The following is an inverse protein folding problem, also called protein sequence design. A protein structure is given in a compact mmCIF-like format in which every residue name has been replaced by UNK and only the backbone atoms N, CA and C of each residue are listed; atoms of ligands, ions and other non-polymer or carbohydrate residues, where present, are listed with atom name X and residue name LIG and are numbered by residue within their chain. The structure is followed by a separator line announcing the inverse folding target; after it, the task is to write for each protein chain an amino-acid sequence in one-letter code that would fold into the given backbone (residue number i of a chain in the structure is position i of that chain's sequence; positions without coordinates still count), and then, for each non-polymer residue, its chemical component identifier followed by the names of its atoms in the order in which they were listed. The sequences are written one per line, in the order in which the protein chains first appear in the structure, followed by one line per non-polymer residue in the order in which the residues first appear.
data_IF_299289896539
#
_entry.id   IF_299289896539
#
_cell.length_a   1.000
_cell.length_b   1.000
_cell.length_c   1.000
_cell.angle_alpha   90.00
_cell.angle_beta   90.00
_cell.angle_gamma   90.00
#
_symmetry.space_group_name_H-M   'P 1'
#
loop_
_entity.id
_entity.type
_entity.pdbx_description
1 polymer ?
#
# COMPACT_ATOMS: atom_id res chain seq x y z
N UNK A 1 14.09 -11.74 -18.37
CA UNK A 1 13.37 -10.83 -16.97
C UNK A 1 12.19 -11.10 -17.03
N UNK A 2 11.11 -12.28 -16.04
CA UNK A 2 10.22 -11.36 -16.29
C UNK A 2 9.43 -10.40 -15.36
N UNK A 3 8.94 -9.59 -16.30
CA UNK A 3 8.33 -8.19 -15.57
C UNK A 3 7.09 -9.21 -15.50
N UNK A 4 7.00 -9.40 -14.32
CA UNK A 4 5.65 -9.03 -13.57
C UNK A 4 4.88 -8.17 -13.62
N UNK A 5 4.02 -7.53 -14.80
CA UNK A 5 3.03 -6.42 -15.33
C UNK A 5 2.13 -6.40 -13.77
N UNK A 6 2.84 -6.08 -13.15
CA UNK A 6 1.70 -5.85 -11.47
C UNK A 6 1.37 -4.40 -11.37
N UNK A 7 -0.01 -4.21 -11.60
CA UNK A 7 -0.45 -2.85 -11.56
C UNK A 7 -0.08 -2.01 -10.15
N UNK A 8 0.09 -0.76 -10.20
CA UNK A 8 0.81 -0.21 -8.61
C UNK A 8 -0.66 0.09 -8.25
N UNK A 9 -0.43 0.02 -6.90
CA UNK A 9 -1.66 0.30 -6.15
C UNK A 9 -1.19 1.09 -5.02
N UNK A 10 -1.56 2.39 -4.82
CA UNK A 10 -1.65 3.26 -3.54
C UNK A 10 -2.00 2.54 -2.64
N UNK A 11 -1.43 2.50 -1.26
CA UNK A 11 -1.84 2.40 -0.19
C UNK A 11 -2.93 2.50 0.27
N UNK A 12 -3.59 3.64 0.12
CA UNK A 12 -5.53 4.24 0.06
C UNK A 12 -6.12 3.08 -0.53
N UNK A 13 -6.13 3.32 -1.87
CA UNK A 13 -6.52 2.64 -2.34
C UNK A 13 -6.33 0.50 -2.04
N UNK A 14 -5.37 0.12 -1.75
CA UNK A 14 -5.03 -0.94 -1.08
C UNK A 14 -6.35 -1.45 0.40
N UNK A 15 -6.39 -0.39 1.02
CA UNK A 15 -6.87 -0.50 1.93
C UNK A 15 -8.31 -0.40 2.05
N UNK A 16 -8.90 0.26 0.82
CA UNK A 16 -10.76 0.52 0.17
C UNK A 16 -10.65 -1.13 -0.10
N UNK A 17 -9.66 -1.33 -0.84
CA UNK A 17 -9.89 -2.88 -1.81
C UNK A 17 -9.91 -4.02 -0.44
N UNK A 18 -8.82 -4.03 0.59
CA UNK A 18 -9.29 -5.07 1.27
C UNK A 18 -9.91 -5.00 2.85
N UNK A 19 -10.25 -3.84 2.57
CA UNK A 19 -11.15 -3.69 4.28
C UNK A 19 -10.28 -3.64 5.42
N UNK A 20 -8.85 -3.27 5.21
CA UNK A 20 -7.61 -4.06 6.22
C UNK A 20 -7.04 -2.27 7.56
N UNK A 21 -6.79 -3.00 8.04
CA UNK A 21 -6.84 -1.72 9.48
C UNK A 21 -5.22 -1.20 9.05
N UNK A 22 -4.52 -0.46 9.36
CA UNK A 22 -2.94 0.38 9.28
C UNK A 22 -2.22 -0.85 10.02
N UNK A 23 -2.50 -1.64 11.02
CA UNK A 23 -1.89 -3.37 11.50
C UNK A 23 -1.81 -4.34 10.80
N UNK A 24 -2.88 -4.47 9.84
CA UNK A 24 -2.87 -5.43 9.00
C UNK A 24 -2.33 -4.89 7.84
N UNK A 25 -2.15 -4.04 7.18
CA UNK A 25 -0.71 -3.35 6.14
C UNK A 25 0.43 -3.43 6.62
N UNK A 26 0.73 -3.06 7.93
CA UNK A 26 1.79 -3.20 8.17
C UNK A 26 2.39 -4.90 8.27
N UNK A 27 1.62 -5.59 8.59
CA UNK A 27 1.79 -7.40 8.54
C UNK A 27 2.41 -7.63 7.80
N UNK A 28 1.21 -7.06 6.54
CA UNK A 28 1.57 -7.27 5.20
C UNK A 28 2.72 -7.00 3.90
N UNK A 29 2.93 -5.69 4.47
CA UNK A 29 4.14 -5.11 3.53
C UNK A 29 5.29 -4.71 4.56
N UNK A 30 5.69 -5.06 5.28
CA UNK A 30 6.66 -4.27 6.61
C UNK A 30 7.01 -3.46 6.72
N UNK A 31 6.17 -2.23 6.10
CA UNK A 31 5.79 -0.68 6.48
C UNK A 31 5.63 -0.30 7.80
N UNK A 32 6.40 0.75 8.53
CA UNK A 32 6.42 0.89 10.00
C UNK A 32 4.90 1.77 10.20
N UNK A 33 4.35 1.13 11.01
CA UNK A 33 2.72 2.22 10.46
C UNK A 33 2.73 3.43 10.92
N UNK A 34 3.75 4.16 11.54
CA UNK A 34 3.72 6.15 11.34
C UNK A 34 3.95 6.15 9.88
N UNK A 35 4.78 5.64 8.70
CA UNK A 35 4.53 5.76 7.65
C UNK A 35 3.54 5.18 7.44
N UNK A 36 2.99 3.87 7.20
CA UNK A 36 1.69 3.86 6.66
C UNK A 36 0.51 5.11 7.10
N UNK A 37 0.60 5.60 8.09
CA UNK A 37 -0.55 6.58 8.53
C UNK A 37 -0.10 7.69 7.76
N UNK A 38 1.26 8.48 7.49
CA UNK A 38 1.32 9.29 6.81
C UNK A 38 0.62 9.02 4.98
N UNK A 39 1.13 8.27 4.34
CA UNK A 39 0.68 7.73 3.21
C UNK A 39 -0.74 7.88 3.43
N UNK A 40 -1.47 6.97 4.12
CA UNK A 40 -3.06 7.71 4.83
C UNK A 40 -3.61 8.65 4.96
N UNK A 41 -2.54 9.55 5.42
CA UNK A 41 -3.66 10.63 5.90
C UNK A 41 -3.80 11.78 4.84
N UNK A 42 -4.85 12.72 4.98
CA UNK A 42 -6.16 13.69 4.13
C UNK A 42 -4.47 14.22 3.28
N UNK A 43 -5.20 14.67 1.47
CA UNK A 43 -3.91 15.62 1.53
C UNK A 43 -3.83 16.70 1.89
N UNK A 44 -4.82 17.33 2.88
CA UNK A 44 -4.73 18.43 3.39
C UNK A 44 -3.93 18.61 5.17
N UNK A 45 -3.61 17.28 5.33
CA UNK A 45 -3.01 17.08 5.99
C UNK A 45 -1.78 17.90 6.30
N UNK A 46 -0.46 18.43 6.87
CA UNK A 46 0.79 18.25 7.18
C UNK A 46 1.64 16.93 7.29
N UNK A 47 0.53 15.92 7.36
CA UNK A 47 1.55 14.75 8.06
C UNK A 47 1.48 14.45 6.84
N UNK A 48 0.38 14.48 5.77
CA UNK A 48 0.43 13.98 4.23
C UNK A 48 1.58 13.79 3.32
N UNK A 49 2.18 12.51 3.21
CA UNK A 49 3.52 11.83 2.44
C UNK A 49 2.86 10.97 1.33
N UNK A 50 3.37 11.57 0.01
CA UNK A 50 3.32 10.39 -1.39
C UNK A 50 3.87 9.40 -1.18
N UNK A 51 3.92 8.31 -1.33
CA UNK A 51 4.43 7.10 -1.10
C UNK A 51 4.95 7.11 -2.41
N UNK A 52 6.48 6.48 -2.58
CA UNK A 52 7.40 6.30 -3.77
C UNK A 52 6.87 5.39 -5.19
N UNK A 53 7.44 5.16 -5.94
CA UNK A 53 6.77 4.25 -6.80
C UNK A 53 6.95 2.95 -6.54
N UNK A 54 7.77 2.52 -6.21
CA UNK A 54 8.22 1.12 -5.23
C UNK A 54 7.29 0.82 -4.38
N UNK A 55 6.91 1.39 -3.75
CA UNK A 55 5.92 1.11 -2.81
C UNK A 55 4.69 1.03 -3.38
N UNK A 56 4.48 1.66 -4.21
CA UNK A 56 2.63 1.17 -5.09
C UNK A 56 2.81 0.05 -6.09
N UNK A 57 4.19 -0.26 -6.55
CA UNK A 57 4.17 -1.49 -6.88
C UNK A 57 4.57 -2.40 -5.74
N UNK A 58 4.87 -2.77 -4.82
CA UNK A 58 4.64 -3.81 -3.67
C UNK A 58 3.56 -4.00 -3.23
N UNK A 59 2.36 -2.95 -3.28
CA UNK A 59 1.25 -2.94 -2.60
C UNK A 59 0.36 -3.73 -3.77
N UNK A 60 0.62 -3.04 -4.97
CA UNK A 60 0.19 -4.14 -6.13
C UNK A 60 0.40 -5.55 -6.25
N UNK A 61 2.26 -5.74 -5.80
CA UNK A 61 2.60 -7.21 -5.73
C UNK A 61 1.38 -7.97 -4.58
N UNK A 62 1.25 -7.30 -3.34
CA UNK A 62 0.66 -7.53 -2.28
C UNK A 62 -0.97 -8.44 -2.79
N UNK A 63 -1.29 -7.10 -3.70
CA UNK A 63 -3.13 -7.19 -3.80
C UNK A 63 -2.96 -8.67 -4.74
N UNK A 64 -1.94 -8.45 -5.99
CA UNK A 64 -2.23 -9.57 -6.91
C UNK A 64 -1.92 -11.31 -6.20
N UNK A 65 -1.05 -11.09 -5.05
CA UNK A 65 -0.84 -12.48 -4.13
C UNK A 65 -2.16 -12.95 -3.60
N UNK A 66 -2.56 -11.57 -2.84
CA UNK A 66 -4.07 -11.80 -2.36
C UNK A 66 -5.01 -12.44 -2.89
N UNK A 67 -5.51 -12.06 -4.30
CA UNK A 67 -6.33 -12.39 -5.08
C UNK A 67 -5.72 -13.72 -5.80
N UNK A 68 -4.85 -14.53 -5.94
CA UNK A 68 -4.11 -15.75 -6.14
C UNK A 68 -4.56 -16.66 -5.14
N UNK A 69 -5.19 -16.52 -3.91
CA UNK A 69 -5.31 -17.41 -3.00
C UNK A 69 -6.58 -17.54 -2.80
#
# INVERSE_FOLDING_TARGET
MIKLEVEPIHPKKFREIHNCSVYQMHRLSGYPVDTLKNWLADTTSTRCKAPKEYVLHHFGTIHKLLQGS
#
